data_IF_638792822439
#
_entry.id   IF_638792822439
#
_cell.length_a   1.000
_cell.length_b   1.000
_cell.length_c   1.000
_cell.angle_alpha   90.00
_cell.angle_beta   90.00
_cell.angle_gamma   90.00
#
_symmetry.space_group_name_H-M   'P 1'
#
loop_
_entity.id
_entity.type
_entity.pdbx_description
1 polymer ?
#
# COMPACT_ATOMS: atom_id res chain seq x y z
N UNK A 1 -3.13 14.39 13.11
CA UNK A 1 -1.68 14.09 12.95
C UNK A 1 -1.75 13.96 11.67
N UNK A 2 -1.16 15.13 10.93
CA UNK A 2 -1.84 15.69 9.61
C UNK A 2 0.00 15.17 8.68
N UNK A 3 0.05 14.32 7.92
CA UNK A 3 1.23 14.30 7.39
C UNK A 3 1.17 14.03 5.57
N UNK A 4 1.73 14.74 4.94
CA UNK A 4 1.50 14.82 3.70
C UNK A 4 2.92 13.62 2.78
N UNK A 5 1.98 12.88 2.29
CA UNK A 5 2.90 11.99 1.74
C UNK A 5 3.38 12.57 0.25
N UNK A 6 4.90 12.75 0.44
CA UNK A 6 5.96 13.26 -0.71
C UNK A 6 6.44 12.47 -1.03
N UNK A 7 5.87 12.27 -2.16
CA UNK A 7 6.84 11.66 -4.05
C UNK A 7 6.77 10.02 -3.71
N UNK A 8 6.98 9.22 -4.21
CA UNK A 8 7.09 7.67 -4.34
C UNK A 8 6.84 6.50 -3.35
N UNK A 9 6.16 5.82 -3.16
CA UNK A 9 5.82 5.09 -2.14
C UNK A 9 6.82 3.92 -2.32
N UNK A 10 7.97 3.57 -2.12
CA UNK A 10 8.61 2.82 -2.13
C UNK A 10 8.26 1.08 -1.24
N UNK A 11 7.53 0.59 -2.13
CA UNK A 11 7.05 -1.25 -1.74
C UNK A 11 8.60 -1.62 -1.36
N UNK A 12 9.09 -1.90 -0.50
CA UNK A 12 9.97 -2.63 0.34
C UNK A 12 9.59 -4.27 -0.10
N UNK A 13 8.37 -4.79 0.85
CA UNK A 13 8.01 -6.25 0.34
C UNK A 13 6.60 -6.43 0.57
N UNK A 14 6.27 -7.50 -0.28
CA UNK A 14 4.98 -8.03 -0.44
C UNK A 14 4.46 -8.88 0.86
N UNK A 15 4.03 -8.74 1.70
CA UNK A 15 3.84 -9.46 2.67
C UNK A 15 2.59 -10.76 2.54
N UNK A 16 1.76 -10.39 1.62
CA UNK A 16 0.99 -11.26 1.30
C UNK A 16 0.51 -11.25 -0.23
N UNK A 17 0.11 -12.07 -0.71
CA UNK A 17 -0.99 -12.37 -1.98
C UNK A 17 -1.88 -12.96 -2.32
N UNK A 18 -2.52 -12.81 -3.17
CA UNK A 18 -3.83 -13.47 -3.50
C UNK A 18 -4.86 -14.35 -1.79
N UNK A 19 -4.25 -16.07 -2.23
CA UNK A 19 -5.32 -16.64 -1.22
C UNK A 19 -4.55 -16.31 0.24
N UNK A 20 -3.51 -15.65 0.68
CA UNK A 20 -2.77 -15.00 1.94
C UNK A 20 -3.64 -14.08 2.73
N UNK A 21 -4.04 -13.32 1.58
CA UNK A 21 -5.07 -11.94 2.39
C UNK A 21 -6.37 -12.74 2.75
N UNK A 22 -6.61 -12.61 3.97
CA UNK A 22 -8.03 -13.09 4.49
C UNK A 22 -9.26 -12.76 3.83
N UNK A 23 -9.49 -11.04 3.65
CA UNK A 23 -10.33 -10.64 2.63
C UNK A 23 -10.38 -10.74 1.46
N UNK A 24 -10.02 -11.85 1.11
CA UNK A 24 -9.68 -12.17 -0.14
C UNK A 24 -10.98 -12.07 -1.06
N UNK A 25 -11.94 -12.87 -0.77
CA UNK A 25 -13.18 -13.32 -1.34
C UNK A 25 -14.07 -11.69 -1.22
N UNK A 26 -13.96 -10.87 -0.29
CA UNK A 26 -14.74 -9.79 -0.25
C UNK A 26 -14.23 -8.74 -1.13
N UNK A 27 -12.98 -8.94 -1.33
CA UNK A 27 -12.68 -7.82 -2.40
C UNK A 27 -12.50 -7.77 -3.53
N UNK A 28 -12.82 -9.35 -4.31
CA UNK A 28 -12.70 -9.79 -5.21
C UNK A 28 -14.38 -9.52 -5.18
N UNK A 29 -14.95 -9.66 -4.39
CA UNK A 29 -16.62 -9.71 -4.87
C UNK A 29 -16.64 -7.83 -5.56
N UNK A 30 -16.14 -7.08 -4.34
CA UNK A 30 -16.01 -5.63 -4.68
C UNK A 30 -15.22 -4.72 -5.66
N UNK A 31 -14.53 -5.72 -6.02
CA UNK A 31 -13.34 -4.76 -7.45
C UNK A 31 -12.93 -6.22 -8.67
N UNK A 32 -13.43 -7.21 -8.37
CA UNK A 32 -13.19 -8.14 -9.51
C UNK A 32 -12.45 -8.95 -9.43
N UNK A 33 -11.87 -9.99 -9.95
CA UNK A 33 -10.69 -10.73 -10.06
C UNK A 33 -9.48 -9.78 -10.48
N UNK A 34 -8.86 -9.88 -9.53
CA UNK A 34 -7.35 -9.23 -9.76
C UNK A 34 -6.21 -9.35 -8.81
N UNK A 35 -4.69 -9.27 -8.82
CA UNK A 35 -3.91 -10.17 -8.50
C UNK A 35 -3.31 -9.04 -7.33
N UNK A 36 -4.37 -9.46 -6.20
CA UNK A 36 -4.12 -8.36 -5.28
C UNK A 36 -2.90 -8.65 -4.01
N UNK A 37 -2.22 -7.66 -3.62
CA UNK A 37 -1.09 -7.62 -2.73
C UNK A 37 -1.46 -7.00 -1.57
N UNK A 38 -0.47 -7.41 -0.62
CA UNK A 38 -0.56 -6.73 0.96
C UNK A 38 1.03 -6.30 0.68
N UNK A 39 1.15 -5.15 1.10
CA UNK A 39 3.07 -4.68 1.07
C UNK A 39 3.28 -3.65 1.90
N UNK A 40 4.56 -4.51 2.34
CA UNK A 40 4.74 -3.35 3.31
C UNK A 40 5.84 -2.21 2.55
N UNK A 41 5.76 -0.60 2.59
CA UNK A 41 6.22 0.01 1.95
C UNK A 41 6.78 1.13 2.72
N UNK A 42 8.10 1.69 2.02
CA UNK A 42 8.33 3.00 3.14
C UNK A 42 7.42 4.16 1.97
N UNK A 43 7.10 5.32 2.72
CA UNK A 43 7.18 6.59 2.10
C UNK A 43 7.98 7.78 2.94
N UNK A 44 8.02 9.28 1.55
CA UNK A 44 8.74 10.17 2.72
C UNK A 44 7.64 10.88 2.93
N UNK A 45 7.31 10.99 4.06
CA UNK A 45 6.09 12.14 4.62
C UNK A 45 7.01 13.50 4.93
N UNK A 46 6.20 14.31 4.72
CA UNK A 46 6.35 15.63 4.96
C UNK A 46 5.71 15.64 6.26
N UNK A 47 5.94 16.19 7.35
CA UNK A 47 4.86 16.89 8.67
C UNK A 47 5.07 18.22 9.05
N UNK A 48 4.00 18.76 9.04
CA UNK A 48 3.55 19.96 9.49
C UNK A 48 4.50 20.89 10.19
N UNK A 49 5.36 20.60 10.41
CA UNK A 49 6.96 20.88 11.45
C UNK A 49 7.65 21.26 10.09
N UNK A 50 7.85 20.90 8.70
CA UNK A 50 8.82 21.05 8.13
C UNK A 50 9.54 19.81 7.93
N UNK A 51 9.35 19.17 8.91
CA UNK A 51 10.64 17.58 9.01
C UNK A 51 10.00 17.05 7.61
N UNK A 52 11.02 16.37 6.84
CA UNK A 52 10.53 15.24 6.62
C UNK A 52 11.31 13.66 7.08
N UNK A 53 10.36 12.98 7.20
CA UNK A 53 10.66 11.84 7.80
C UNK A 53 10.46 10.26 6.77
N UNK A 54 11.42 9.69 6.95
CA UNK A 54 10.82 7.88 6.30
C UNK A 54 9.92 7.17 7.38
N UNK A 55 8.51 7.02 6.69
CA UNK A 55 7.26 6.44 7.21
C UNK A 55 7.48 5.26 6.65
N UNK A 56 7.48 4.23 7.26
CA UNK A 56 6.95 2.62 7.48
C UNK A 56 5.28 2.76 7.24
N UNK A 57 5.03 2.46 6.12
CA UNK A 57 3.84 1.80 6.31
C UNK A 57 3.24 0.28 5.64
N UNK A 58 2.39 -0.31 6.33
CA UNK A 58 1.39 -1.13 5.58
C UNK A 58 0.52 -0.44 4.72
N UNK A 59 0.18 -0.93 3.73
CA UNK A 59 -0.70 -0.71 2.22
C UNK A 59 -1.37 -1.69 1.41
N UNK A 60 -2.67 -1.70 1.21
CA UNK A 60 -3.60 -2.51 0.47
C UNK A 60 -3.21 -1.73 -1.04
N UNK A 61 -2.84 -2.74 -2.01
CA UNK A 61 -2.79 -2.45 -3.34
C UNK A 61 -3.67 -3.00 -3.58
N UNK A 62 -4.75 -2.51 -4.97
CA UNK A 62 -5.81 -3.13 -4.75
C UNK A 62 -6.50 -3.45 -6.78
N UNK A 63 -4.99 -3.06 -7.79
CA UNK A 63 -4.80 -3.49 -8.55
C UNK A 63 -3.23 -3.14 -9.02
N UNK A 64 -3.52 -4.06 -10.29
CA UNK A 64 -2.01 -3.33 -11.28
C UNK A 64 -2.92 -3.55 -12.10
N UNK A 65 -2.82 -2.56 -13.21
CA UNK A 65 -2.86 -2.18 -14.28
C UNK A 65 -2.14 -2.61 -14.72
N UNK A 66 -1.22 -3.65 -14.81
CA UNK A 66 -0.23 -4.15 -16.23
C UNK A 66 -0.81 -4.15 -17.41
N UNK A 67 -0.01 -2.85 -18.09
CA UNK A 67 -0.24 -2.68 -19.73
C UNK A 67 1.06 -3.37 -20.43
#
# INVERSE_FOLDING_TARGET
>A
MDFEILGDITVLETIASGRGIRDLRRLQRNYGKGRRRKMKGSARIWLRNGDVRIGKKEFKRKKYLDE
#
